data_IF_756221910026
#
_entry.id   IF_756221910026
#
_cell.length_a   1.000
_cell.length_b   1.000
_cell.length_c   1.000
_cell.angle_alpha   90.00
_cell.angle_beta   90.00
_cell.angle_gamma   90.00
#
_symmetry.space_group_name_H-M   'P 1'
#
loop_
_entity.id
_entity.type
_entity.pdbx_description
1 polymer ?
#
# COMPACT_ATOMS: atom_id res chain seq x y z
N UNK A 1 -0.01 5.07 9.97
CA UNK A 1 -0.20 5.46 11.40
C UNK A 1 0.31 4.76 12.23
N UNK A 2 1.02 5.26 12.57
CA UNK A 2 2.91 4.04 13.80
C UNK A 2 2.26 4.57 14.78
N UNK A 3 3.25 3.69 15.66
CA UNK A 3 3.57 3.45 16.63
C UNK A 3 2.67 3.73 18.36
N UNK A 4 2.42 4.76 17.80
CA UNK A 4 1.28 5.52 19.38
C UNK A 4 -0.07 5.22 19.00
N UNK A 5 -1.28 4.69 18.09
CA UNK A 5 -2.06 4.37 17.87
C UNK A 5 -2.89 3.53 17.11
N UNK A 6 -3.60 2.55 17.85
CA UNK A 6 -4.56 1.30 17.09
C UNK A 6 -5.85 1.73 16.34
N UNK A 7 -5.35 1.66 14.94
CA UNK A 7 -6.04 1.76 13.75
C UNK A 7 -7.70 1.26 13.92
N UNK A 8 -7.34 0.43 14.96
CA UNK A 8 -9.26 -0.31 15.11
C UNK A 8 -10.14 0.85 15.61
N UNK A 9 -9.40 1.83 16.30
CA UNK A 9 -10.29 2.77 17.33
C UNK A 9 -10.78 4.05 16.16
N UNK A 10 -10.35 3.63 15.14
CA UNK A 10 -10.91 4.58 13.86
C UNK A 10 -11.94 3.81 13.60
N UNK A 11 -12.33 2.75 13.40
CA UNK A 11 -13.37 2.15 12.39
C UNK A 11 -14.48 2.65 12.44
N UNK A 12 -14.90 2.74 13.46
CA UNK A 12 -16.17 3.64 13.70
C UNK A 12 -16.41 5.37 13.26
N UNK A 13 -15.31 6.11 13.20
CA UNK A 13 -14.81 7.43 12.10
C UNK A 13 -15.54 7.49 10.87
N UNK A 14 -14.58 6.29 10.54
CA UNK A 14 -14.46 5.90 8.91
C UNK A 14 -15.39 5.73 8.34
N UNK A 15 -16.16 4.42 8.91
CA UNK A 15 -17.36 4.15 8.60
C UNK A 15 -18.54 5.12 9.06
N UNK A 16 -19.03 6.09 9.49
CA UNK A 16 -19.38 7.41 9.44
C UNK A 16 -19.34 8.56 8.48
N UNK A 17 -17.85 8.20 7.77
CA UNK A 17 -17.29 9.10 6.70
C UNK A 17 -18.22 8.51 5.34
N UNK A 18 -18.35 7.33 5.15
CA UNK A 18 -19.10 6.50 4.32
C UNK A 18 -17.52 5.12 3.65
N UNK A 19 -17.13 4.77 4.89
CA UNK A 19 -16.44 3.65 4.35
C UNK A 19 -17.55 2.72 4.36
N UNK A 20 -17.22 1.53 2.91
CA UNK A 20 -18.32 0.69 2.99
C UNK A 20 -17.81 -0.55 3.69
N UNK A 21 -16.80 -0.38 4.16
CA UNK A 21 -16.15 -1.85 4.95
C UNK A 21 -14.62 -1.49 5.75
N UNK A 22 -14.33 -2.80 6.45
CA UNK A 22 -13.22 -2.59 7.17
C UNK A 22 -12.29 -3.85 7.05
N UNK A 23 -11.01 -4.01 7.69
CA UNK A 23 -9.97 -4.92 7.65
C UNK A 23 -10.01 -4.71 9.37
N UNK A 24 -9.72 -6.20 9.77
CA UNK A 24 -9.64 -6.12 11.40
C UNK A 24 -8.81 -7.29 11.67
N UNK A 25 -8.24 -7.29 12.92
CA UNK A 25 -7.33 -8.22 13.07
C UNK A 25 -8.14 -9.24 14.15
N UNK A 26 -7.73 -10.20 14.28
CA UNK A 26 -8.66 -11.89 14.64
C UNK A 26 -8.06 -11.28 16.34
N UNK A 27 -7.09 -10.67 16.99
CA UNK A 27 -7.59 -10.27 17.97
C UNK A 27 -8.64 -9.48 18.79
N UNK A 28 -8.79 -8.68 17.81
CA UNK A 28 -10.46 -7.52 18.09
C UNK A 28 -11.55 -8.00 17.86
N UNK A 29 -11.90 -9.64 17.74
CA UNK A 29 -13.58 -10.16 17.37
C UNK A 29 -14.13 -9.52 18.93
N UNK A 30 -14.07 -9.33 19.84
CA UNK A 30 -14.83 -8.85 21.42
C UNK A 30 -14.76 -7.22 20.85
N UNK A 31 -13.98 -6.53 20.54
CA UNK A 31 -14.82 -5.22 19.97
C UNK A 31 -15.79 -5.28 18.79
N UNK A 32 -15.42 -6.40 17.64
CA UNK A 32 -16.67 -5.78 16.47
C UNK A 32 -17.34 -5.95 17.57
N UNK A 33 -17.92 -6.92 18.43
CA UNK A 33 -19.29 -7.37 18.93
C UNK A 33 -19.77 -5.68 19.58
N UNK A 34 -18.65 -4.94 20.36
CA UNK A 34 -19.16 -3.24 20.63
C UNK A 34 -19.39 -2.29 19.43
N UNK A 35 -18.88 -2.97 18.27
CA UNK A 35 -18.90 -1.50 17.43
C UNK A 35 -20.52 -2.39 16.72
N UNK A 36 -21.11 -3.29 16.50
CA UNK A 36 -21.99 -3.80 15.91
C UNK A 36 -22.89 -2.97 16.89
N UNK A 37 -23.09 -3.07 18.33
CA UNK A 37 -23.80 -2.45 19.53
C UNK A 37 -24.02 -0.85 19.16
N UNK A 38 -22.84 -0.39 19.10
CA UNK A 38 -22.74 1.10 18.93
C UNK A 38 -22.77 1.80 17.98
N UNK A 39 -22.50 1.39 17.01
CA UNK A 39 -22.66 2.08 15.79
C UNK A 39 -24.24 2.92 15.01
N UNK A 40 -25.15 2.13 15.36
CA UNK A 40 -26.45 2.36 14.65
C UNK A 40 -26.34 2.67 13.69
N UNK A 41 -25.73 1.79 12.76
CA UNK A 41 -24.63 2.26 11.36
C UNK A 41 -26.73 1.86 10.43
N UNK A 42 -26.50 2.24 9.36
CA UNK A 42 -27.89 2.05 8.39
C UNK A 42 -28.09 0.10 8.29
N UNK A 43 -27.44 0.00 7.97
CA UNK A 43 -27.15 -2.07 8.27
C UNK A 43 -25.73 -2.15 8.65
N UNK A 44 -25.86 -2.97 9.42
CA UNK A 44 -24.40 -3.64 9.77
C UNK A 44 -23.70 -5.05 8.73
N UNK A 45 -25.21 -5.66 7.79
CA UNK A 45 -25.00 -6.45 7.30
C UNK A 45 -24.70 -5.99 5.60
N UNK A 46 -24.52 -4.49 5.56
CA UNK A 46 -24.02 -3.71 3.58
C UNK A 46 -23.02 -3.61 4.31
N UNK A 47 -21.76 -4.05 5.15
CA UNK A 47 -20.16 -3.44 4.63
C UNK A 47 -19.66 -5.04 4.82
N UNK A 48 -18.54 -4.34 3.85
CA UNK A 48 -17.59 -6.00 3.76
C UNK A 48 -16.77 -5.78 4.84
N UNK A 49 -17.09 -6.83 5.88
CA UNK A 49 -15.69 -6.82 6.65
C UNK A 49 -15.01 -7.99 6.68
N UNK A 50 -13.64 -8.16 6.45
CA UNK A 50 -12.37 -9.20 6.61
C UNK A 50 -11.90 -8.95 7.49
N UNK A 51 -11.69 -10.47 8.24
CA UNK A 51 -10.37 -10.79 9.26
C UNK A 51 -9.48 -11.08 8.58
N UNK A 52 -8.46 -10.28 9.25
CA UNK A 52 -6.83 -11.05 8.90
C UNK A 52 -6.31 -11.14 10.54
N UNK A 53 -5.37 -12.23 10.34
CA UNK A 53 -4.14 -12.08 11.38
C UNK A 53 -3.12 -11.20 11.98
N UNK A 54 -2.77 -10.32 10.89
CA UNK A 54 -2.69 -8.99 10.75
C UNK A 54 -2.36 -8.03 9.62
N UNK A 55 -2.89 -6.93 9.63
CA UNK A 55 -3.60 -6.15 9.02
C UNK A 55 -2.61 -5.56 7.78
N UNK A 56 -0.90 -5.77 8.16
CA UNK A 56 -0.37 -4.76 7.44
C UNK A 56 0.04 -6.09 6.76
N UNK A 57 0.55 -7.47 6.84
CA UNK A 57 0.71 -8.35 5.86
C UNK A 57 -0.30 -8.98 4.63
N UNK A 58 -1.84 -8.66 5.46
CA UNK A 58 -3.59 -8.60 4.43
C UNK A 58 -3.38 -7.35 3.54
N UNK A 59 -2.48 -6.09 3.65
CA UNK A 59 -2.82 -4.86 3.22
C UNK A 59 -1.12 -5.57 1.51
N UNK A 60 0.11 -6.14 2.16
CA UNK A 60 0.93 -6.40 1.57
C UNK A 60 0.19 -7.21 0.51
N UNK A 61 -0.21 -8.12 0.53
CA UNK A 61 -0.52 -9.30 -0.15
C UNK A 61 -2.13 -9.01 -0.99
N UNK A 62 -2.98 -8.04 -0.82
CA UNK A 62 -4.03 -6.99 -1.25
C UNK A 62 -3.08 -6.68 -2.57
N UNK A 63 -1.72 -5.93 -2.00
CA UNK A 63 -1.32 -4.86 -3.34
C UNK A 63 -0.30 -5.92 -3.87
N UNK A 64 -0.05 -6.87 -3.56
CA UNK A 64 0.49 -8.11 -4.73
C UNK A 64 -0.25 -8.76 -5.34
N UNK A 65 -1.30 -8.86 -5.26
CA UNK A 65 -2.45 -9.44 -5.78
C UNK A 65 -2.83 -8.59 -6.77
N UNK A 66 -2.79 -7.07 -6.39
CA UNK A 66 -3.67 -6.35 -7.14
C UNK A 66 -2.43 -5.75 -8.77
N UNK A 67 -1.51 -5.52 -8.03
CA UNK A 67 -0.33 -4.87 -8.92
C UNK A 67 -0.20 -6.48 -10.10
N UNK A 68 -0.29 -7.47 -9.81
CA UNK A 68 0.07 -8.88 -10.62
C UNK A 68 -1.38 -8.94 -11.80
N UNK A 69 -2.37 -8.41 -11.44
CA UNK A 69 -3.77 -8.45 -12.22
C UNK A 69 -3.81 -7.50 -13.03
N UNK A 70 -3.35 -6.28 -13.00
CA UNK A 70 -3.22 -5.09 -13.85
C UNK A 70 -1.68 -5.42 -14.68
N UNK A 71 -0.72 -5.80 -14.07
CA UNK A 71 0.41 -6.09 -14.87
C UNK A 71 1.32 -5.23 -15.68
N UNK A 72 1.63 -3.95 -14.93
CA UNK A 72 2.39 -3.09 -15.17
C UNK A 72 3.60 -3.33 -15.45
N UNK A 73 4.91 -2.47 -15.90
CA UNK A 73 6.14 -2.51 -16.15
C UNK A 73 6.30 -2.35 -15.04
N UNK A 74 7.12 -2.98 -13.77
CA UNK A 74 7.31 -2.20 -12.01
C UNK A 74 9.10 -2.04 -12.41
N UNK A 75 9.28 -0.73 -11.62
CA UNK A 75 10.39 -0.21 -11.64
C UNK A 75 11.02 0.31 -10.30
N UNK A 76 12.07 -0.58 -9.59
CA UNK A 76 12.16 -0.29 -8.33
C UNK A 76 13.38 0.46 -8.24
N UNK A 77 13.32 1.62 -7.41
CA UNK A 77 14.79 2.21 -7.40
C UNK A 77 15.35 2.44 -5.69
N UNK A 78 15.81 1.85 -5.33
CA UNK A 78 16.63 1.80 -4.36
C UNK A 78 18.11 2.56 -3.72
N UNK A 79 18.62 2.85 -2.50
CA UNK A 79 20.40 3.69 -3.11
C UNK A 79 20.09 4.04 -1.07
N UNK A 80 21.07 4.86 -0.82
CA UNK A 80 21.11 6.29 0.41
C UNK A 80 20.76 7.10 -0.01
N UNK A 81 21.22 8.10 -1.40
CA UNK A 81 21.17 8.95 -2.31
C UNK A 81 20.40 9.04 -3.29
N UNK A 82 19.81 10.22 -4.15
CA UNK A 82 19.66 9.97 -5.62
C UNK A 82 18.18 9.41 -5.89
N UNK A 83 17.38 8.53 -5.21
CA UNK A 83 16.33 7.84 -5.47
C UNK A 83 14.98 8.52 -6.43
N UNK A 84 14.58 9.93 -4.98
CA UNK A 84 13.59 10.61 -5.50
C UNK A 84 14.32 11.66 -6.93
N UNK A 85 15.16 11.85 -7.36
CA UNK A 85 15.32 12.49 -7.84
C UNK A 85 15.34 11.46 -9.50
N UNK A 86 15.76 10.26 -9.22
CA UNK A 86 16.09 9.37 -10.47
C UNK A 86 14.75 9.01 -11.15
N UNK A 87 13.79 8.91 -9.82
CA UNK A 87 12.36 8.43 -10.10
C UNK A 87 11.71 9.83 -10.99
N UNK A 88 11.37 10.75 -10.53
CA UNK A 88 11.45 11.96 -10.76
C UNK A 88 11.72 12.12 -12.06
N UNK A 89 12.64 11.59 -12.97
CA UNK A 89 13.40 12.03 -13.75
C UNK A 89 12.68 10.75 -14.84
N UNK A 90 12.51 9.52 -14.51
CA UNK A 90 12.01 8.61 -15.31
C UNK A 90 10.48 8.52 -15.39
N UNK A 91 9.63 9.24 -14.20
CA UNK A 91 8.59 9.67 -14.58
C UNK A 91 8.27 10.45 -14.77
N UNK A 92 8.71 11.67 -15.76
CA UNK A 92 9.08 12.42 -16.41
C UNK A 92 9.33 12.02 -17.76
N UNK A 93 10.37 11.44 -18.15
CA UNK A 93 10.54 11.02 -19.96
C UNK A 93 9.70 10.25 -20.05
N UNK A 94 9.00 8.67 -19.23
CA UNK A 94 8.07 7.70 -19.44
C UNK A 94 6.95 8.27 -19.62
N UNK A 95 5.93 9.44 -19.00
CA UNK A 95 4.65 9.72 -19.01
C UNK A 95 5.16 10.67 -20.39
N UNK A 96 6.01 10.71 -21.39
CA UNK A 96 5.34 11.46 -22.41
C UNK A 96 4.71 10.72 -23.65
N UNK A 97 4.89 8.98 -23.17
CA UNK A 97 4.33 8.63 -24.16
C UNK A 97 3.68 7.11 -23.54
N UNK A 98 3.64 7.14 -21.96
CA UNK A 98 3.08 5.80 -21.01
C UNK A 98 2.19 6.55 -20.14
N UNK A 99 1.30 5.46 -19.67
CA UNK A 99 0.45 6.36 -18.34
C UNK A 99 1.50 5.94 -17.33
N UNK A 100 2.32 6.29 -16.26
CA UNK A 100 2.74 6.24 -15.64
C UNK A 100 2.69 6.85 -13.92
N UNK A 101 2.25 5.42 -13.03
CA UNK A 101 1.95 5.57 -11.82
C UNK A 101 3.18 5.20 -11.12
N UNK A 102 3.31 5.93 -9.72
CA UNK A 102 4.87 6.07 -9.12
C UNK A 102 4.24 6.45 -7.75
N UNK A 103 5.19 6.39 -7.16
CA UNK A 103 4.99 6.31 -5.38
C UNK A 103 5.34 7.50 -5.11
N UNK A 104 4.57 8.50 -3.93
CA UNK A 104 4.53 9.54 -3.69
C UNK A 104 6.03 9.84 -3.11
N UNK A 105 6.28 11.03 -2.26
CA UNK A 105 7.46 11.40 -1.51
C UNK A 105 7.13 10.59 -0.10
N UNK A 106 8.54 9.84 0.52
CA UNK A 106 8.08 9.33 1.53
C UNK A 106 7.36 8.05 1.48
N UNK A 107 6.96 7.92 0.45
CA UNK A 107 5.91 6.53 0.52
C UNK A 107 6.69 5.35 -0.20
N UNK A 108 7.90 4.61 0.86
CA UNK A 108 8.75 4.31 0.61
C UNK A 108 9.09 3.08 1.26
N UNK A 109 8.09 2.93 1.48
CA UNK A 109 7.84 1.62 3.19
C UNK A 109 6.26 0.75 2.64
N UNK A 110 6.48 -0.47 3.11
CA UNK A 110 5.45 -1.37 2.83
C UNK A 110 4.20 -0.72 2.91
N UNK A 111 3.91 0.23 3.87
CA UNK A 111 2.89 0.92 3.16
C UNK A 111 2.09 2.10 2.63
N UNK A 112 2.96 2.42 2.74
CA UNK A 112 3.37 3.69 1.03
C UNK A 112 3.15 2.93 0.30
N UNK A 113 4.63 2.11 -0.62
CA UNK A 113 4.24 0.82 -1.74
C UNK A 113 2.57 0.48 -2.12
N UNK A 114 2.48 -0.15 -0.71
CA UNK A 114 1.36 -1.22 -0.50
C UNK A 114 -0.20 -0.19 -1.14
N UNK A 115 -0.09 1.43 -0.78
CA UNK A 115 -1.27 2.15 -0.96
C UNK A 115 -1.14 2.95 -2.62
N UNK A 116 0.24 3.48 -2.90
CA UNK A 116 0.55 3.41 -4.43
C UNK A 116 0.23 2.68 -5.66
N UNK A 117 0.26 1.20 -4.86
CA UNK A 117 -0.01 0.36 -5.76
C UNK A 117 -1.28 -0.09 -6.11
N UNK A 118 -2.06 0.48 -5.06
CA UNK A 118 -3.88 0.13 -5.28
C UNK A 118 -4.06 1.48 -6.09
N UNK A 119 -3.74 2.38 -6.21
CA UNK A 119 -4.03 3.55 -7.02
C UNK A 119 -4.10 3.31 -8.62
N UNK A 120 -3.25 1.77 -9.03
CA UNK A 120 -3.35 1.79 -10.07
C UNK A 120 -4.53 0.96 -10.92
N UNK A 121 -4.50 0.98 -12.37
CA UNK A 121 -5.67 0.58 -13.28
C UNK A 121 -4.84 -0.27 -14.68
N UNK A 122 -6.30 -0.32 -15.34
CA UNK A 122 -6.00 -1.10 -16.30
C UNK A 122 -5.37 -0.50 -17.67
N UNK A 123 -5.18 0.53 -17.34
CA UNK A 123 -4.31 1.84 -18.35
C UNK A 123 -2.78 2.26 -17.79
N UNK A 124 -2.77 1.62 -16.77
CA UNK A 124 -1.19 2.19 -16.02
C UNK A 124 -0.44 0.95 -16.66
N UNK A 125 0.71 1.69 -17.74
CA UNK A 125 1.62 1.00 -18.33
C UNK A 125 3.30 0.67 -17.03
N UNK A 126 3.28 1.66 -16.69
CA UNK A 126 4.49 1.56 -15.51
C UNK A 126 4.30 1.89 -13.91
N UNK A 127 5.28 1.28 -13.52
CA UNK A 127 4.31 1.33 -11.77
C UNK A 127 6.44 1.79 -11.52
N UNK A 128 6.28 3.03 -10.83
CA UNK A 128 7.49 3.24 -10.58
C UNK A 128 7.48 3.27 -8.65
N UNK A 129 8.44 2.60 -8.26
CA UNK A 129 8.22 2.74 -6.52
C UNK A 129 10.07 2.81 -5.97
N UNK A 130 9.70 4.30 -5.27
CA UNK A 130 11.15 4.57 -4.63
C UNK A 130 11.22 3.43 -3.52
N UNK A 131 12.01 2.05 -3.26
CA UNK A 131 12.19 1.56 -2.35
C UNK A 131 12.95 1.77 -1.21
N UNK A 132 12.44 2.05 0.10
CA UNK A 132 13.08 2.26 1.11
C UNK A 132 14.02 1.18 1.86
N UNK A 133 15.29 1.40 2.34
CA UNK A 133 15.93 0.44 3.21
C UNK A 133 16.63 0.83 4.27
N UNK A 134 15.65 0.84 5.32
CA UNK A 134 16.04 0.63 7.18
C UNK A 134 16.38 -0.26 7.54
N UNK A 135 16.55 -1.72 6.95
CA UNK A 135 17.60 -2.66 7.90
C UNK A 135 17.26 -3.88 6.89
N UNK A 136 17.87 -5.20 7.26
CA UNK A 136 18.37 -6.10 6.35
C UNK A 136 16.79 -6.71 5.76
N UNK A 137 16.68 -7.04 5.02
CA UNK A 137 15.53 -7.93 4.52
C UNK A 137 14.42 -7.21 3.82
N UNK A 138 14.38 -6.01 4.02
CA UNK A 138 13.28 -5.05 3.75
C UNK A 138 13.23 -4.37 2.33
N UNK A 139 14.56 -4.32 1.53
CA UNK A 139 14.30 -4.28 -0.31
C UNK A 139 13.80 -5.75 -0.40
N UNK A 140 13.97 -6.75 0.12
CA UNK A 140 13.22 -8.07 -0.46
C UNK A 140 11.79 -8.25 0.30
N UNK A 141 11.69 -7.55 0.95
CA UNK A 141 10.25 -7.78 1.23
C UNK A 141 9.11 -6.75 0.20
N UNK A 142 9.89 -5.25 0.00
CA UNK A 142 9.34 -4.72 -0.78
C UNK A 142 9.39 -4.51 -2.48
N UNK A 143 10.47 -5.51 -2.62
CA UNK A 143 10.28 -5.92 -4.36
C UNK A 143 9.06 -6.94 -4.82
N UNK A 144 9.31 -8.01 -3.77
CA UNK A 144 7.97 -8.90 -3.42
C UNK A 144 6.58 -8.37 -3.10
N UNK A 145 6.59 -6.76 -2.70
CA UNK A 145 5.30 -6.62 -2.82
C UNK A 145 5.02 -5.55 -4.10
N UNK A 146 6.00 -4.81 -4.44
CA UNK A 146 5.63 -4.72 -6.41
C UNK A 146 5.93 -5.77 -7.35
N UNK A 147 6.20 -7.13 -7.13
CA UNK A 147 6.60 -8.07 -8.24
C UNK A 147 7.14 -7.39 -9.23
N UNK A 148 8.95 -6.89 -8.71
CA UNK A 148 9.47 -6.22 -9.32
C UNK A 148 9.90 -6.98 -10.64
N UNK A 149 10.19 -6.09 -12.15
CA UNK A 149 10.24 -6.25 -13.60
C UNK A 149 11.57 -5.72 -13.34
N UNK A 150 12.34 -4.61 -13.14
CA UNK A 150 13.74 -3.75 -13.29
C UNK A 150 13.63 -3.10 -11.87
N UNK A 151 15.28 -3.85 -11.50
CA UNK A 151 15.63 -3.13 -9.86
C UNK A 151 16.80 -2.06 -10.30
N UNK A 152 17.31 -0.49 -10.00
CA UNK A 152 18.23 0.43 -9.83
C UNK A 152 18.56 0.17 -8.54
N UNK A 153 19.86 0.06 -8.24
CA UNK A 153 20.61 0.76 -7.11
C UNK A 153 21.36 1.94 -7.65
N UNK A 154 20.71 3.32 -7.26
CA UNK A 154 22.05 4.43 -8.04
C UNK A 154 23.34 4.82 -6.82
N UNK A 155 22.75 5.21 -5.68
CA UNK A 155 24.41 5.07 -4.92
C UNK A 155 23.98 4.30 -3.40
N UNK A 156 24.96 3.59 -3.43
CA UNK A 156 25.17 3.34 -1.27
C UNK A 156 26.09 4.11 -0.93
N UNK A 157 26.02 4.59 0.36
CA UNK A 157 27.13 5.72 1.06
C UNK A 157 26.70 5.11 2.71
#
# INVERSE_FOLDING_TARGET
MGENYDGHDFIGSALKKGADGFVFESGYKEKLKLWKKNLKLKNFNDLMILQSDNNLTFLENIAYSYIRKFNPTVIGITGSVGKTITKDFLVNILSKEYRVEFTPRNYNTEIGVSKSILEIDSQTDFFIAELGMRGKGQIEMLSGICNLDIGAIVAVG
#
